data_IF_498606280235
#
_entry.id   IF_498606280235
#
_cell.length_a   1.000
_cell.length_b   1.000
_cell.length_c   1.000
_cell.angle_alpha   90.00
_cell.angle_beta   90.00
_cell.angle_gamma   90.00
#
_symmetry.space_group_name_H-M   'P 1'
#
loop_
_entity.id
_entity.type
_entity.pdbx_description
1 polymer ?
#
# COMPACT_ATOMS: atom_id res chain seq x y z
N UNK A 1 25.26 -22.89 6.13
CA UNK A 1 24.91 -21.47 6.61
C UNK A 1 25.14 -20.91 5.61
N UNK A 2 23.93 -20.31 5.88
CA UNK A 2 23.69 -18.93 4.67
C UNK A 2 23.31 -17.75 5.63
N UNK A 3 23.71 -16.65 4.98
CA UNK A 3 23.45 -15.02 5.49
C UNK A 3 23.48 -13.86 4.18
N UNK A 4 22.19 -13.15 4.07
CA UNK A 4 22.01 -11.94 3.49
C UNK A 4 21.12 -11.02 4.35
N UNK A 5 20.82 -10.12 3.35
CA UNK A 5 20.04 -8.81 3.87
C UNK A 5 19.25 -8.31 2.78
N UNK A 6 17.79 -7.67 3.10
CA UNK A 6 17.10 -6.57 2.17
C UNK A 6 16.56 -5.46 2.62
N UNK A 7 16.44 -4.16 2.21
CA UNK A 7 15.83 -3.57 2.57
C UNK A 7 14.33 -3.76 2.73
N UNK A 8 12.93 -3.26 3.49
CA UNK A 8 11.98 -3.51 3.70
C UNK A 8 11.25 -2.03 3.97
N UNK A 9 9.81 -1.56 2.77
CA UNK A 9 9.22 -0.72 3.11
C UNK A 9 8.83 -0.12 4.30
N UNK A 10 8.39 0.97 4.69
CA UNK A 10 8.17 1.44 6.01
C UNK A 10 7.03 2.53 5.84
N UNK A 11 7.30 3.35 4.55
CA UNK A 11 6.55 4.25 4.53
C UNK A 11 4.59 4.32 4.45
N UNK A 12 4.60 2.72 4.86
CA UNK A 12 3.12 2.50 4.49
C UNK A 12 2.11 3.19 3.60
N UNK A 13 0.87 3.65 4.63
CA UNK A 13 -0.32 3.88 3.82
C UNK A 13 0.20 5.92 3.44
N UNK A 14 0.60 5.91 3.90
CA UNK A 14 1.03 7.93 3.56
C UNK A 14 1.92 8.09 2.22
N UNK A 15 2.43 6.95 1.67
CA UNK A 15 3.57 6.48 1.04
C UNK A 15 3.47 5.81 -0.05
N UNK A 16 2.19 5.90 -0.28
CA UNK A 16 1.55 4.92 -1.26
C UNK A 16 1.09 5.54 -2.96
N UNK A 17 2.36 5.51 -4.02
CA UNK A 17 2.15 6.69 -5.09
C UNK A 17 1.21 6.67 -5.87
N UNK A 18 1.04 7.04 -7.29
CA UNK A 18 0.42 6.98 -8.52
C UNK A 18 0.31 5.38 -8.35
N UNK A 19 -0.74 4.20 -8.68
CA UNK A 19 -0.32 2.83 -8.67
C UNK A 19 -0.51 2.40 -10.50
N UNK A 20 -0.88 3.46 -11.10
CA UNK A 20 -1.08 3.04 -12.20
C UNK A 20 -0.80 3.98 -13.37
N UNK A 21 0.01 3.40 -14.59
CA UNK A 21 0.21 4.67 -15.61
C UNK A 21 0.06 4.21 -16.83
N UNK A 22 0.24 4.84 -17.98
CA UNK A 22 0.42 4.08 -20.04
C UNK A 22 1.62 2.82 -19.47
N UNK A 23 0.77 1.78 -19.78
CA UNK A 23 1.55 0.98 -20.07
C UNK A 23 2.27 0.06 -18.82
N UNK A 24 1.75 0.18 -17.72
CA UNK A 24 1.73 -0.78 -16.29
C UNK A 24 0.96 -0.30 -15.06
N UNK A 25 1.39 -0.82 -14.38
CA UNK A 25 1.07 -0.74 -13.13
C UNK A 25 2.10 -1.07 -11.75
N UNK A 26 2.27 -0.74 -10.48
CA UNK A 26 2.82 -0.95 -9.40
C UNK A 26 2.31 -1.74 -8.66
N UNK A 27 2.78 -2.93 -8.27
CA UNK A 27 2.61 -4.19 -7.31
C UNK A 27 3.32 -4.54 -6.74
N UNK A 28 2.66 -5.06 -5.17
CA UNK A 28 3.50 -5.13 -4.02
C UNK A 28 4.65 -4.16 -3.31
N UNK A 29 5.80 -4.95 -2.72
CA UNK A 29 6.42 -3.72 -2.03
C UNK A 29 7.04 -2.65 -2.91
N UNK A 30 7.22 -2.83 -4.04
CA UNK A 30 7.77 -1.71 -5.21
C UNK A 30 6.46 -0.25 -5.34
N UNK A 31 5.15 -1.10 -5.04
CA UNK A 31 3.96 -0.12 -4.68
C UNK A 31 3.75 0.20 -3.06
N UNK A 32 5.05 -0.62 -2.04
CA UNK A 32 4.47 -0.15 -0.77
C UNK A 32 3.49 -0.51 -0.12
N UNK A 33 3.34 -1.72 -0.31
CA UNK A 33 1.77 -2.61 0.21
C UNK A 33 2.55 -3.60 1.25
N UNK A 34 2.99 -3.12 2.94
CA UNK A 34 3.91 -3.69 3.70
C UNK A 34 3.16 -3.14 4.76
N UNK A 35 2.09 -3.89 5.97
CA UNK A 35 1.84 -3.66 6.96
C UNK A 35 3.40 -3.50 8.04
N UNK A 36 3.73 -2.69 8.21
CA UNK A 36 5.04 -2.37 9.57
C UNK A 36 4.71 -2.76 10.67
N UNK A 37 3.90 -2.19 11.18
CA UNK A 37 3.45 -3.24 12.90
C UNK A 37 3.97 -4.67 12.64
N UNK A 38 2.85 -5.25 11.65
CA UNK A 38 2.78 -6.89 12.00
C UNK A 38 4.47 -7.38 11.01
N UNK A 39 5.30 -6.34 10.20
CA UNK A 39 6.52 -6.49 9.06
C UNK A 39 5.45 -8.15 8.49
N UNK A 40 4.23 -7.39 7.73
CA UNK A 40 3.87 -8.51 6.85
C UNK A 40 3.64 -7.79 5.65
N UNK A 41 3.95 -8.36 4.37
CA UNK A 41 3.95 -7.70 2.85
C UNK A 41 3.50 -8.60 1.92
N UNK A 42 3.81 -10.00 2.14
CA UNK A 42 3.38 -10.50 0.99
C UNK A 42 2.10 -11.34 0.77
N UNK A 43 1.39 -11.10 1.75
CA UNK A 43 -0.14 -11.51 1.43
C UNK A 43 -0.94 -10.12 0.24
N UNK A 44 -0.14 -9.23 0.84
CA UNK A 44 -0.97 -7.69 0.41
C UNK A 44 -0.17 -7.91 -1.27
N UNK A 45 0.92 -8.22 -1.51
CA UNK A 45 2.00 -8.09 -2.41
C UNK A 45 0.89 -9.81 -3.22
N UNK A 46 1.02 -10.49 -2.65
CA UNK A 46 0.24 -11.40 -3.63
C UNK A 46 -1.39 -10.90 -4.17
N UNK A 47 -2.41 -10.49 -3.32
CA UNK A 47 -4.05 -9.45 -3.39
C UNK A 47 -3.57 -8.39 -4.68
N UNK A 48 -2.48 -7.59 -4.60
CA UNK A 48 -2.10 -6.40 -5.35
C UNK A 48 -1.82 -6.94 -6.35
N UNK A 49 -1.23 -7.74 -6.96
CA UNK A 49 -0.46 -8.75 -7.89
C UNK A 49 -2.14 -9.19 -8.54
N UNK A 50 -3.02 -10.10 -8.41
CA UNK A 50 -4.23 -10.18 -8.46
C UNK A 50 -4.67 -9.22 -8.98
N UNK A 51 -5.29 -8.26 -8.44
CA UNK A 51 -5.84 -7.53 -8.42
C UNK A 51 -5.55 -6.84 -9.98
N UNK A 52 -4.38 -6.55 -9.85
CA UNK A 52 -3.41 -6.20 -11.12
C UNK A 52 -4.01 -6.90 -12.12
N UNK A 53 -3.73 -8.35 -12.27
CA UNK A 53 -4.22 -9.04 -13.49
C UNK A 53 -5.38 -9.10 -13.90
N UNK A 54 -6.63 -9.06 -13.07
CA UNK A 54 -7.61 -8.60 -13.40
C UNK A 54 -7.88 -7.28 -13.94
N UNK A 55 -7.45 -6.40 -13.67
CA UNK A 55 -7.61 -5.00 -14.11
C UNK A 55 -6.88 -5.10 -15.93
N UNK A 56 -5.65 -5.50 -15.86
CA UNK A 56 -5.10 -5.46 -17.19
C UNK A 56 -5.83 -6.73 -17.76
N UNK A 57 -6.67 -7.70 -17.69
CA UNK A 57 -7.45 -8.41 -18.46
C UNK A 57 -8.56 -7.65 -18.71
N UNK A 58 -8.95 -6.85 -18.08
CA UNK A 58 -10.51 -5.55 -18.36
C UNK A 58 -10.23 -4.69 -19.34
N UNK A 59 -8.74 -3.79 -18.93
CA UNK A 59 -8.38 -2.91 -19.80
C UNK A 59 -7.84 -3.55 -21.09
N UNK A 60 -7.30 -4.61 -21.66
CA UNK A 60 -7.06 -5.45 -22.70
C UNK A 60 -8.83 -5.50 -23.43
N UNK A 61 -10.21 -6.20 -22.79
CA UNK A 61 -11.19 -6.13 -23.61
C UNK A 61 -11.58 -5.06 -23.80
N UNK A 62 -11.01 -4.02 -22.81
CA UNK A 62 -11.49 -2.54 -23.33
C UNK A 62 -11.26 -2.12 -24.37
N UNK A 63 -10.24 -2.36 -24.75
CA UNK A 63 -9.16 -2.38 -25.76
C UNK A 63 -9.70 -2.36 -27.12
N UNK A 64 -10.18 -3.49 -27.52
CA UNK A 64 -10.94 -3.53 -28.58
C UNK A 64 -12.24 -3.28 -28.95
N UNK A 65 -12.76 -2.32 -28.39
CA UNK A 65 -13.76 -1.16 -28.53
C UNK A 65 -13.66 -0.05 -28.16
N UNK A 66 -12.62 0.14 -27.37
CA UNK A 66 -12.39 1.50 -27.06
C UNK A 66 -10.39 1.57 -27.31
N UNK A 67 -10.29 2.41 -28.42
CA UNK A 67 -8.37 1.83 -28.72
C UNK A 67 -8.26 3.23 -27.61
N UNK A 68 -7.25 2.68 -26.62
CA UNK A 68 -5.88 3.23 -26.39
C UNK A 68 -5.35 4.64 -27.04
N UNK A 69 -5.25 5.88 -26.42
CA UNK A 69 -4.91 6.66 -26.61
C UNK A 69 -3.26 6.55 -26.50
N UNK A 70 -2.43 6.01 -25.42
CA UNK A 70 -1.22 5.28 -25.79
C UNK A 70 -0.59 4.43 -26.37
N UNK A 71 0.27 3.78 -26.97
CA UNK A 71 0.99 2.91 -27.28
C UNK A 71 0.99 1.89 -26.18
N UNK A 72 1.17 1.89 -24.92
CA UNK A 72 0.88 1.00 -24.24
C UNK A 72 -0.93 1.09 -23.15
N UNK A 73 -1.04 -0.12 -23.13
CA UNK A 73 -2.88 -0.53 -22.10
C UNK A 73 -2.27 0.39 -20.95
N UNK A 74 -3.40 1.09 -20.00
CA UNK A 74 -3.12 1.48 -18.94
C UNK A 74 -4.61 1.09 -18.28
N UNK A 75 -4.14 0.16 -17.12
CA UNK A 75 -5.17 -0.47 -15.86
C UNK A 75 -5.79 0.39 -15.21
N UNK A 76 -6.97 1.71 -15.73
CA UNK A 76 -7.22 2.34 -15.05
C UNK A 76 -7.99 1.81 -13.66
N UNK A 77 -8.63 0.40 -14.08
CA UNK A 77 -9.69 0.12 -12.68
C UNK A 77 -9.12 -0.16 -11.11
N UNK A 78 -7.13 -0.49 -11.66
CA UNK A 78 -6.42 -0.96 -10.83
C UNK A 78 -6.48 -0.31 -9.27
N UNK A 79 -6.44 1.11 -9.40
CA UNK A 79 -6.43 1.71 -8.17
C UNK A 79 -7.85 1.51 -7.07
N UNK A 80 -8.78 1.89 -7.77
CA UNK A 80 -9.94 1.48 -7.04
C UNK A 80 -10.00 0.47 -6.67
N UNK A 81 -9.50 -1.02 -7.42
CA UNK A 81 -10.07 -2.15 -6.55
C UNK A 81 -8.82 -2.10 -5.70
N UNK A 82 -8.11 -1.65 -5.72
CA UNK A 82 -7.42 -1.32 -4.79
C UNK A 82 -7.57 -0.96 -2.97
N UNK A 83 -8.48 0.14 -3.59
CA UNK A 83 -9.00 0.85 -2.51
C UNK A 83 -10.22 0.24 -1.46
N UNK A 84 -10.86 -0.36 -2.37
CA UNK A 84 -11.89 -1.10 -2.11
C UNK A 84 -11.75 -2.40 -1.55
N UNK A 85 -10.04 -3.16 -1.59
CA UNK A 85 -9.26 -3.77 -1.33
C UNK A 85 -9.62 -3.98 0.10
N UNK A 86 -9.09 -5.47 0.76
CA UNK A 86 -8.64 -5.23 2.18
C UNK A 86 -7.07 -4.65 2.29
N UNK A 87 -6.49 -4.95 1.43
CA UNK A 87 -5.21 -3.85 1.58
C UNK A 87 -5.36 -2.55 2.03
N UNK A 88 -6.17 -1.93 1.57
CA UNK A 88 -6.53 -0.11 2.03
C UNK A 88 -6.65 -0.40 3.34
N UNK A 89 -8.27 -1.11 3.84
CA UNK A 89 -8.05 -0.88 5.41
C UNK A 89 -6.96 -1.42 5.98
N UNK A 90 -6.50 -2.51 5.69
CA UNK A 90 -5.41 -3.02 6.42
C UNK A 90 -4.19 -2.12 6.76
N UNK A 91 -4.05 -1.35 5.63
CA UNK A 91 -2.70 -0.39 5.47
C UNK A 91 -3.50 1.39 6.30
N UNK A 92 -4.62 1.31 6.07
CA UNK A 92 -4.95 2.55 6.76
C UNK A 92 -5.24 2.32 8.18
N UNK A 93 -5.69 1.08 8.66
CA UNK A 93 -5.55 1.12 10.17
C UNK A 93 -4.19 1.03 10.92
N UNK A 94 -3.02 0.84 10.30
CA UNK A 94 -1.99 0.93 10.87
C UNK A 94 -1.03 2.33 10.65
N UNK A 95 -1.74 3.10 9.81
CA UNK A 95 -1.10 4.40 8.83
C UNK A 95 0.09 5.11 10.11
N UNK A 96 -0.74 5.64 11.26
CA UNK A 96 0.29 6.31 12.59
C UNK A 96 0.92 5.36 13.47
N UNK A 97 1.24 4.18 13.01
CA UNK A 97 1.95 3.36 13.94
C UNK A 97 3.68 3.94 13.59
N UNK A 98 4.03 3.63 12.53
CA UNK A 98 5.64 4.73 12.13
C UNK A 98 5.38 5.81 12.28
N UNK A 99 4.92 6.84 12.34
CA UNK A 99 5.37 8.07 12.30
C UNK A 99 4.92 8.69 13.75
N UNK A 100 4.31 7.59 15.03
CA UNK A 100 4.43 8.23 16.38
C UNK A 100 5.66 7.91 16.78
N UNK A 101 6.48 7.06 16.22
CA UNK A 101 8.20 6.96 16.87
C UNK A 101 8.87 7.93 16.64
N UNK A 102 8.48 9.09 15.09
CA UNK A 102 9.71 10.07 14.89
C UNK A 102 8.91 11.77 15.79
N UNK A 103 8.25 11.12 16.85
CA UNK A 103 7.92 12.73 17.61
C UNK A 103 8.81 12.73 18.74
N UNK A 104 9.07 13.80 19.22
CA UNK A 104 10.55 14.32 20.70
C UNK A 104 10.32 13.02 21.56
N UNK A 105 9.23 12.61 21.70
CA UNK A 105 8.85 10.96 23.15
C UNK A 105 9.81 9.89 22.31
N UNK A 106 10.36 9.98 21.18
CA UNK A 106 10.84 8.43 20.50
C UNK A 106 10.23 7.36 20.50
N UNK A 107 11.04 6.61 20.99
CA UNK A 107 10.42 5.15 21.30
C UNK A 107 9.17 4.76 22.55
N UNK A 108 9.36 5.84 23.40
CA UNK A 108 8.15 5.35 24.43
C UNK A 108 6.55 6.10 23.87
N UNK A 109 7.12 6.99 23.27
CA UNK A 109 5.88 8.28 22.48
C UNK A 109 5.43 7.14 21.73
N UNK A 110 6.39 6.44 20.92
CA UNK A 110 5.58 5.89 20.12
C UNK A 110 5.02 4.36 20.23
N UNK A 111 5.46 3.76 21.07
CA UNK A 111 4.68 2.92 21.74
C UNK A 111 3.24 3.27 22.64
N UNK A 112 3.02 3.99 23.57
CA UNK A 112 2.00 4.43 24.09
C UNK A 112 1.48 4.65 23.37
N UNK A 113 1.49 5.57 21.73
CA UNK A 113 0.59 5.52 20.78
C UNK A 113 0.39 4.74 19.60
N UNK A 114 1.02 3.29 19.77
CA UNK A 114 0.65 2.78 18.76
C UNK A 114 -0.32 1.39 19.82
N UNK A 115 -0.60 1.58 20.95
CA UNK A 115 -1.26 0.97 21.69
C UNK A 115 -2.38 1.37 22.52
N UNK A 116 -2.45 2.99 21.86
CA UNK A 116 -3.75 3.87 21.84
C UNK A 116 -4.43 3.50 20.39
N UNK A 117 -3.74 4.21 19.31
CA UNK A 117 -4.14 3.70 18.11
C UNK A 117 -4.83 2.33 17.50
N UNK A 118 -3.88 1.50 18.75
CA UNK A 118 -4.20 -0.35 17.82
C UNK A 118 -5.66 -0.78 18.99
N UNK A 119 -6.26 0.17 20.40
CA UNK A 119 -7.12 -0.02 20.92
C UNK A 119 -8.37 0.90 19.85
N UNK A 120 -7.99 1.87 19.57
CA UNK A 120 -9.25 2.23 18.47
C UNK A 120 -9.11 1.52 17.25
N UNK A 121 -8.48 0.26 17.10
CA UNK A 121 -8.14 0.14 15.45
C UNK A 121 -8.06 1.02 14.70
N UNK A 122 -7.40 1.86 15.01
CA UNK A 122 -6.67 3.03 13.74
C UNK A 122 -8.04 3.39 13.14
N UNK A 123 -8.92 3.48 13.95
CA UNK A 123 -10.63 4.76 13.84
C UNK A 123 -9.98 6.70 14.26
N UNK A 124 -8.53 7.03 14.24
CA UNK A 124 -8.50 8.30 14.38
C UNK A 124 -8.73 8.79 13.37
N UNK A 125 -9.40 10.49 13.78
CA UNK A 125 -9.90 11.58 12.59
C UNK A 125 -8.19 11.44 11.88
N UNK A 126 -7.24 11.65 12.18
CA UNK A 126 -6.09 12.24 12.07
C UNK A 126 -5.10 11.44 11.16
N UNK A 127 -4.30 11.84 9.98
CA UNK A 127 -2.76 10.97 9.91
C UNK A 127 -1.81 11.77 10.04
N UNK A 128 -1.24 10.97 10.73
CA UNK A 128 0.45 11.97 10.93
C UNK A 128 1.06 11.61 9.50
N UNK A 129 2.20 12.60 9.25
CA UNK A 129 3.15 12.44 8.73
C UNK A 129 4.28 12.03 9.15
N UNK A 130 5.10 11.41 7.67
CA UNK A 130 6.57 11.15 7.52
C UNK A 130 7.45 12.41 8.08
N UNK A 131 8.23 12.16 9.03
CA UNK A 131 9.22 13.36 8.74
C UNK A 131 10.53 13.35 8.04
#
# INVERSE_FOLDING_TARGET
IAYGARALVEGGFQSLPKLQFPGGCLVGCTAGFLNVPKIKGVHNAMKSGMLAAESAIEAIIDAETNPSVTAGLEPKNYTDKIKDSWIWKELYSVRNFRPSFHSKLGMYGGLMYSGFSMLLGGREPWTLSHG
#
